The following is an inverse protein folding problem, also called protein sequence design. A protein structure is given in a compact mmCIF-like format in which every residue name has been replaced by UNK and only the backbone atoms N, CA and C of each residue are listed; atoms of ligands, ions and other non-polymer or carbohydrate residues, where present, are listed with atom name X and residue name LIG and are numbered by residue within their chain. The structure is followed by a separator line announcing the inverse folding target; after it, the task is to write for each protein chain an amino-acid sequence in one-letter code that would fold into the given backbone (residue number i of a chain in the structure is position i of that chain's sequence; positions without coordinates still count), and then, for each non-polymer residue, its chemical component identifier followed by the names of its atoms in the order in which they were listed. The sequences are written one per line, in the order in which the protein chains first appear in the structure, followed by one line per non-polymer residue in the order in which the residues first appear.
data_IF_272255751654
#
_entry.id   IF_272255751654
#
_cell.length_a   1.000
_cell.length_b   1.000
_cell.length_c   1.000
_cell.angle_alpha   90.00
_cell.angle_beta   90.00
_cell.angle_gamma   90.00
#
_symmetry.space_group_name_H-M   'P 1'
#
loop_
_entity.id
_entity.type
_entity.pdbx_description
1 polymer ?
#
# COMPACT_ATOMS: atom_id res chain seq x y z
N UNK A 1 -17.14 -24.45 14.95
CA UNK A 1 -17.28 -22.85 14.89
C UNK A 1 -16.75 -22.55 13.13
N UNK A 2 -17.84 -22.00 12.88
CA UNK A 2 -17.54 -21.80 11.14
C UNK A 2 -16.78 -20.39 11.39
N UNK A 3 -15.32 -20.04 11.00
CA UNK A 3 -14.92 -18.52 10.85
C UNK A 3 -15.76 -18.52 9.43
N UNK A 4 -16.34 -17.57 9.49
CA UNK A 4 -17.27 -16.31 8.37
C UNK A 4 -15.74 -15.19 8.30
N UNK A 5 -14.92 -15.63 7.44
CA UNK A 5 -14.23 -14.85 7.07
C UNK A 5 -15.01 -13.98 6.51
N UNK A 6 -14.86 -12.70 6.91
CA UNK A 6 -15.33 -11.15 6.43
C UNK A 6 -14.53 -10.89 5.46
N UNK A 7 -14.60 -11.22 4.51
CA UNK A 7 -14.32 -10.69 2.82
C UNK A 7 -14.29 -9.35 3.33
N UNK A 8 -13.40 -8.33 3.40
CA UNK A 8 -13.40 -6.65 3.34
C UNK A 8 -13.65 -6.63 2.19
N UNK A 9 -15.01 -5.53 1.77
CA UNK A 9 -15.26 -5.24 0.81
C UNK A 9 -14.55 -4.01 0.45
N UNK A 10 -13.03 -4.01 0.12
CA UNK A 10 -12.63 -2.96 0.11
C UNK A 10 -12.92 -2.67 -1.26
N UNK A 11 -13.23 -1.08 -1.42
CA UNK A 11 -13.53 -0.51 -2.94
C UNK A 11 -11.78 -0.24 -3.51
N UNK A 12 -11.88 -1.24 -4.59
CA UNK A 12 -10.31 -1.04 -5.12
C UNK A 12 -10.84 -0.24 -5.90
N UNK A 13 -11.68 -0.21 -6.82
CA UNK A 13 -12.03 0.93 -8.10
C UNK A 13 -10.86 2.45 -7.36
N UNK A 14 -11.99 2.68 -6.28
CA UNK A 14 -11.51 3.97 -5.45
C UNK A 14 -9.87 4.06 -5.46
N UNK A 15 -9.34 2.78 -4.99
CA UNK A 15 -8.00 2.91 -4.50
C UNK A 15 -7.38 2.52 -5.34
N UNK A 16 -6.98 1.72 -6.99
CA UNK A 16 -6.83 1.64 -7.82
C UNK A 16 -6.53 3.12 -8.49
N UNK A 17 -7.42 4.28 -8.31
CA UNK A 17 -7.46 5.54 -9.09
C UNK A 17 -6.84 6.19 -8.12
N UNK A 18 -6.02 6.13 -6.79
CA UNK A 18 -5.52 7.34 -5.93
C UNK A 18 -4.37 6.92 -6.46
N UNK A 19 -3.66 8.39 -6.66
CA UNK A 19 -2.16 8.40 -7.50
C UNK A 19 -1.22 8.58 -6.15
N UNK A 20 -1.43 8.98 -4.59
CA UNK A 20 -0.63 8.78 -3.76
C UNK A 20 -2.08 8.23 -2.68
N UNK A 21 -1.20 8.15 -1.62
CA UNK A 21 -1.69 7.18 -0.40
C UNK A 21 -0.49 7.75 0.74
N UNK A 22 -1.31 7.21 2.13
CA UNK A 22 -0.60 7.48 3.32
C UNK A 22 0.57 6.02 3.42
N UNK A 23 1.02 6.19 3.93
CA UNK A 23 2.02 5.23 4.46
C UNK A 23 1.27 3.94 5.29
N UNK A 24 0.18 4.23 6.48
CA UNK A 24 -0.43 3.45 7.11
C UNK A 24 -1.50 2.94 6.03
N UNK A 25 -2.18 4.14 4.93
CA UNK A 25 -3.43 3.19 4.06
C UNK A 25 -2.47 2.19 2.95
N UNK A 26 -1.30 2.55 2.59
CA UNK A 26 -0.50 1.48 1.76
C UNK A 26 -0.20 0.36 2.65
N UNK A 27 0.34 0.34 3.52
CA UNK A 27 0.13 -0.99 4.55
C UNK A 27 -1.00 -2.17 4.81
N UNK A 28 -2.02 -1.35 4.75
CA UNK A 28 -3.61 -1.67 5.35
C UNK A 28 -3.92 -2.51 4.02
N UNK A 29 -3.88 -1.42 2.72
CA UNK A 29 -4.32 -2.41 1.19
C UNK A 29 -3.57 -3.44 1.07
N UNK A 30 -1.91 -3.31 1.33
CA UNK A 30 -1.40 -4.89 1.45
C UNK A 30 -1.28 -6.34 2.11
N UNK A 31 -2.41 -5.48 2.75
CA UNK A 31 -2.93 -6.88 3.91
C UNK A 31 -4.28 -7.16 4.20
N UNK A 32 -5.04 -6.83 2.92
CA UNK A 32 -6.39 -7.08 2.26
C UNK A 32 -7.59 -6.03 3.50
N UNK A 33 -7.11 -5.00 4.26
CA UNK A 33 -7.63 -4.43 4.99
C UNK A 33 -8.13 -2.94 4.40
N UNK A 34 -9.72 -2.53 4.54
CA UNK A 34 -9.68 -1.53 3.89
C UNK A 34 -9.05 -0.06 4.96
N UNK A 35 -8.46 0.89 4.15
CA UNK A 35 -8.24 1.53 4.99
C UNK A 35 -9.55 2.60 5.76
N UNK A 36 -10.46 2.20 5.05
CA UNK A 36 -12.00 3.72 5.80
C UNK A 36 -12.43 3.01 6.63
N UNK A 37 -12.33 1.43 7.07
CA UNK A 37 -13.13 0.94 7.85
C UNK A 37 -11.96 0.64 9.26
N UNK A 38 -10.48 1.14 8.89
CA UNK A 38 -9.92 0.82 10.20
C UNK A 38 -10.52 2.19 11.53
N UNK A 39 -10.21 2.14 12.59
CA UNK A 39 -10.74 3.07 14.07
C UNK A 39 -9.38 3.30 14.43
N UNK A 40 -9.53 4.41 15.19
CA UNK A 40 -8.63 4.35 16.04
C UNK A 40 -8.50 5.87 16.52
N UNK A 41 -7.44 6.60 17.23
CA UNK A 41 -7.24 7.53 17.74
C UNK A 41 -5.86 8.09 17.28
N UNK A 42 -6.27 9.70 17.01
CA UNK A 42 -4.90 10.44 16.60
C UNK A 42 -3.97 10.75 17.63
N UNK A 43 -2.91 10.27 17.56
CA UNK A 43 -1.82 10.21 18.91
C UNK A 43 -0.88 11.39 17.91
N UNK A 44 -0.05 12.52 19.22
CA UNK A 44 1.43 12.88 18.49
C UNK A 44 2.38 11.90 17.85
N UNK A 45 1.95 10.81 17.67
CA UNK A 45 3.01 9.85 17.08
C UNK A 45 2.35 9.08 15.46
N UNK A 46 1.06 9.84 15.39
CA UNK A 46 0.14 8.84 14.26
C UNK A 46 -1.09 8.41 14.96
N UNK A 47 -1.53 8.02 13.90
CA UNK A 47 -2.81 7.14 14.22
C UNK A 47 -2.19 5.89 14.77
N UNK A 48 -2.93 5.59 15.82
CA UNK A 48 -3.22 4.39 16.14
C UNK A 48 -4.53 3.59 16.19
N UNK A 49 -4.07 2.93 15.62
CA UNK A 49 -5.57 1.90 15.06
C UNK A 49 -5.65 0.60 16.64
N UNK A 50 -7.15 0.73 16.90
CA UNK A 50 -7.85 -0.44 17.55
C UNK A 50 -7.78 -1.78 17.12
N UNK A 51 -7.74 -2.89 17.76
CA UNK A 51 -7.69 -3.73 17.23
C UNK A 51 -8.85 -4.78 16.40
N UNK A 52 -10.05 -4.20 16.95
CA UNK A 52 -11.11 -4.37 15.90
C UNK A 52 -11.02 -3.99 14.25
N UNK A 53 -10.05 -3.09 14.31
CA UNK A 53 -9.66 -2.71 12.61
C UNK A 53 -9.26 -4.44 11.90
N UNK A 54 -8.98 -5.23 12.87
CA UNK A 54 -7.98 -6.05 12.25
C UNK A 54 -8.57 -7.16 12.75
N UNK A 55 -8.60 -8.37 11.40
CA UNK A 55 -9.71 -9.81 12.23
C UNK A 55 -8.84 -10.58 13.18
N UNK A 56 -7.26 -10.02 12.98
CA UNK A 56 -6.46 -10.98 13.69
C UNK A 56 -5.65 -10.54 14.65
N UNK A 57 -4.79 -11.28 15.55
CA UNK A 57 -3.79 -10.15 16.16
C UNK A 57 -2.76 -10.45 15.35
N UNK A 58 -2.79 -11.71 14.10
CA UNK A 58 -1.11 -11.60 13.18
C UNK A 58 -1.61 -10.41 12.52
N UNK A 59 -2.97 -10.03 11.60
CA UNK A 59 -3.14 -9.35 10.89
C UNK A 59 -2.53 -7.84 11.45
N UNK A 60 -2.84 -7.97 13.01
CA UNK A 60 -2.29 -5.98 13.65
C UNK A 60 -1.06 -6.59 13.88
N UNK A 61 -0.08 -7.27 13.86
CA UNK A 61 1.05 -7.50 13.77
C UNK A 61 2.27 -7.19 12.71
N UNK A 62 1.43 -8.10 11.27
CA UNK A 62 2.02 -7.88 10.24
C UNK A 62 1.98 -5.97 9.47
N UNK A 63 0.71 -5.50 10.01
CA UNK A 63 0.21 -4.27 9.91
C UNK A 63 1.50 -3.41 10.24
N UNK A 64 1.59 -3.39 11.99
CA UNK A 64 2.59 -2.58 12.61
C UNK A 64 3.86 -2.86 12.26
N UNK A 65 4.46 -4.05 12.17
CA UNK A 65 5.96 -4.48 11.00
C UNK A 65 5.79 -4.03 9.95
N UNK A 66 4.97 -3.95 8.86
CA UNK A 66 5.01 -3.55 7.19
C UNK A 66 5.00 -1.74 7.60
N UNK A 67 4.43 -1.34 8.74
CA UNK A 67 4.94 0.56 8.94
C UNK A 67 5.74 0.79 8.98
N UNK A 68 6.57 0.20 9.97
CA UNK A 68 7.91 0.31 10.77
C UNK A 68 8.72 0.13 9.38
N UNK A 69 9.03 -0.86 8.54
CA UNK A 69 9.40 -1.25 7.44
C UNK A 69 9.68 -0.18 6.32
N UNK A 70 8.16 0.41 6.06
CA UNK A 70 7.89 1.25 5.30
C UNK A 70 8.10 2.49 5.35
N UNK A 71 7.88 2.90 6.66
CA UNK A 71 8.44 4.13 7.64
C UNK A 71 10.41 3.97 7.30
N UNK A 72 10.63 3.59 7.62
CA UNK A 72 12.42 3.19 7.33
C UNK A 72 12.73 3.47 5.87
N UNK A 73 12.13 2.91 5.58
CA UNK A 73 12.26 3.01 3.95
C UNK A 73 12.51 4.18 2.81
N UNK A 74 10.84 4.61 3.09
CA UNK A 74 10.93 5.96 2.69
C UNK A 74 11.81 7.12 3.10
N UNK A 75 11.98 7.23 4.39
CA UNK A 75 12.82 8.23 5.25
C UNK A 75 14.41 8.03 4.79
N UNK A 76 14.83 6.55 4.13
CA UNK A 76 16.19 6.69 4.82
C UNK A 76 16.47 6.19 2.80
N UNK A 77 15.87 5.90 1.93
CA UNK A 77 16.05 5.72 0.67
C UNK A 77 15.35 6.42 -0.06
N UNK A 78 15.57 6.32 -1.89
CA UNK A 78 15.11 6.30 -2.56
C UNK A 78 14.18 5.79 -3.27
N UNK A 79 13.68 4.96 -2.98
CA UNK A 79 13.05 3.53 -3.58
C UNK A 79 11.90 3.66 -3.88
N UNK A 80 11.39 4.28 -2.95
CA UNK A 80 9.98 4.52 -3.00
C UNK A 80 9.57 6.17 -3.08
N UNK A 81 8.73 6.75 -4.01
CA UNK A 81 8.83 7.76 -4.42
C UNK A 81 8.01 8.80 -3.43
N UNK A 82 8.11 10.17 -2.63
CA UNK A 82 7.42 10.62 -1.67
C UNK A 82 6.52 11.87 -2.19
N UNK A 83 5.38 12.09 -2.29
CA UNK A 83 4.94 13.15 -2.44
C UNK A 83 4.82 14.06 -1.22
N UNK A 84 4.95 13.75 0.02
CA UNK A 84 4.90 14.92 0.83
C UNK A 84 5.52 13.86 2.36
N UNK A 85 6.35 14.55 3.19
CA UNK A 85 6.47 14.02 4.40
C UNK A 85 5.84 14.47 5.23
N UNK A 86 4.92 14.27 6.17
CA UNK A 86 4.90 14.19 7.48
C UNK A 86 5.04 14.74 8.69
N UNK A 87 5.07 15.21 9.67
CA UNK A 87 5.71 15.43 10.74
C UNK A 87 5.99 13.80 11.77
N UNK A 88 4.75 13.49 11.21
CA UNK A 88 3.97 12.06 11.16
C UNK A 88 4.42 11.47 10.15
N UNK A 89 5.58 10.51 10.38
CA UNK A 89 6.20 9.64 9.81
C UNK A 89 5.33 8.60 8.94
N UNK A 90 3.78 8.22 9.46
CA UNK A 90 3.26 6.98 9.18
C UNK A 90 1.77 7.86 8.35
N UNK A 91 1.86 9.39 8.41
CA UNK A 91 0.89 10.12 7.67
C UNK A 91 1.45 10.52 6.26
N UNK A 92 2.90 9.95 6.53
CA UNK A 92 3.69 11.21 4.83
C UNK A 92 3.02 10.10 3.46
N UNK A 93 2.54 10.90 2.46
CA UNK A 93 2.26 10.49 1.37
C UNK A 93 2.97 9.67 0.45
N UNK A 94 2.77 8.45 0.28
CA UNK A 94 3.87 7.86 -1.04
C UNK A 94 2.59 7.70 -2.40
N UNK A 95 3.67 7.63 -3.31
CA UNK A 95 2.95 7.09 -4.69
C UNK A 95 2.93 5.88 -4.64
N UNK A 96 1.51 5.45 -4.81
CA UNK A 96 1.07 3.77 -4.66
C UNK A 96 1.33 2.74 -5.72
N UNK A 97 2.16 3.51 -6.95
CA UNK A 97 2.74 2.33 -7.66
C UNK A 97 4.45 2.46 -7.26
N UNK A 98 4.78 3.47 -6.46
CA UNK A 98 6.33 2.88 -6.42
C UNK A 98 6.26 2.15 -4.94
N UNK A 99 5.50 2.54 -4.41
CA UNK A 99 4.75 1.42 -3.17
C UNK A 99 5.11 -0.28 -3.78
N UNK A 100 3.59 -0.41 -4.69
CA UNK A 100 3.77 -1.83 -5.33
C UNK A 100 4.88 -2.50 -6.07
N UNK A 101 5.83 -1.39 -6.86
CA UNK A 101 7.06 -2.20 -7.20
C UNK A 101 8.03 -2.71 -5.93
N UNK A 102 8.04 -1.78 -5.04
CA UNK A 102 9.06 -1.47 -3.96
C UNK A 102 8.30 -3.26 -3.29
N UNK A 103 7.73 -3.38 -2.75
CA UNK A 103 6.60 -4.77 -2.07
C UNK A 103 6.80 -6.01 -3.03
N UNK A 104 6.81 -5.69 -4.46
CA UNK A 104 7.10 -7.13 -5.54
C UNK A 104 8.64 -7.14 -5.37
N UNK A 105 9.08 -6.28 -5.02
CA UNK A 105 10.63 -6.56 -5.32
C UNK A 105 11.85 -7.43 -4.00
N UNK A 106 10.42 -6.85 -3.16
CA UNK A 106 10.75 -7.65 -1.71
C UNK A 106 9.78 -9.24 -1.56
N UNK A 107 9.02 -9.00 -2.30
CA UNK A 107 8.48 -10.69 -2.74
C UNK A 107 7.01 -11.09 -1.29
N UNK A 108 6.85 -9.59 -1.09
CA UNK A 108 5.90 -9.19 0.15
C UNK A 108 4.70 -10.12 -0.79
N UNK A 109 3.70 -11.09 0.25
CA UNK A 109 2.38 -11.41 -0.28
C UNK A 109 1.27 -10.05 0.03
N UNK A 110 0.72 -9.70 -1.24
CA UNK A 110 -0.25 -8.56 -1.36
C UNK A 110 -1.18 -8.73 -2.20
N UNK A 111 -2.35 -8.46 -2.26
CA UNK A 111 -3.74 -8.35 -3.09
C UNK A 111 -3.25 -8.80 -4.67
N UNK A 112 -4.22 -9.77 -5.28
CA UNK A 112 -4.21 -9.55 -6.53
C UNK A 112 -4.55 -8.03 -7.23
N UNK A 113 -5.43 -7.36 -6.62
CA UNK A 113 -5.80 -6.14 -7.16
C UNK A 113 -4.57 -4.93 -6.93
N UNK A 114 -3.42 -4.92 -6.23
CA UNK A 114 -2.53 -4.08 -6.38
C UNK A 114 -1.46 -4.45 -7.33
N UNK A 115 -1.49 -6.01 -7.66
CA UNK A 115 -0.82 -6.37 -8.31
C UNK A 115 -0.71 -6.01 -9.98
N UNK A 116 -2.34 -5.76 -10.07
CA UNK A 116 -2.66 -5.18 -11.44
C UNK A 116 -1.79 -3.87 -11.96
N UNK A 117 -1.48 -3.30 -11.13
CA UNK A 117 -0.80 -1.56 -10.82
C UNK A 117 0.60 -2.07 -11.41
N UNK A 118 1.45 -2.79 -11.18
CA UNK A 118 2.44 -3.58 -11.83
C UNK A 118 2.64 -3.89 -13.15
N UNK A 119 1.30 -4.74 -13.62
CA UNK A 119 1.27 -5.35 -14.71
C UNK A 119 0.85 -4.39 -16.46
N UNK A 120 0.04 -3.02 -15.36
CA UNK A 120 -0.50 -2.15 -16.41
C UNK A 120 1.12 -1.07 -16.93
N UNK A 121 1.81 -1.22 -16.06
CA UNK A 121 2.81 -0.26 -16.26
C UNK A 121 3.93 -1.12 -17.35
N UNK A 122 3.92 -2.53 -17.13
CA UNK A 122 4.88 -2.93 -17.86
C UNK A 122 4.06 -2.98 -19.34
N UNK A 123 2.87 -3.27 -19.27
CA UNK A 123 1.94 -2.89 -20.78
C UNK A 123 2.40 -2.09 -21.46
N UNK A 124 2.40 -0.69 -20.96
CA UNK A 124 2.60 0.65 -21.12
C UNK A 124 4.09 0.75 -21.71
N UNK A 125 4.77 0.14 -20.88
CA UNK A 125 6.30 0.23 -20.98
C UNK A 125 6.71 -0.47 -22.79
N UNK A 126 6.04 -1.68 -22.46
CA UNK A 126 6.30 -2.63 -23.87
C UNK A 126 5.72 -1.70 -25.32
N UNK A 127 4.45 -1.49 -25.18
CA UNK A 127 3.65 -0.31 -26.09
C UNK A 127 4.51 0.65 -26.56
N UNK A 128 4.58 1.42 -25.82
CA UNK A 128 5.88 2.70 -25.93
C UNK A 128 7.27 2.28 -26.93
N UNK A 129 7.67 1.21 -26.32
CA UNK A 129 9.22 0.57 -27.10
C UNK A 129 8.53 -0.04 -28.17
N UNK A 130 7.58 -0.58 -28.80
CA UNK A 130 6.92 -0.93 -29.90
C UNK A 130 6.87 -0.07 -30.76
N UNK A 131 5.98 1.37 -30.23
CA UNK A 131 5.95 2.54 -30.88
C UNK A 131 7.39 2.99 -31.38
N UNK A 132 7.83 2.66 -30.76
CA UNK A 132 9.57 3.70 -30.94
C UNK A 132 10.61 3.29 -32.12
N UNK A 133 10.12 1.44 -32.39
CA UNK A 133 11.03 0.80 -33.00
C UNK A 133 10.41 0.66 -34.33
N UNK A 134 9.31 1.11 -34.89
CA UNK A 134 8.36 1.37 -36.23
C UNK A 134 8.77 2.17 -37.07
N UNK A 135 9.32 3.43 -36.69
CA UNK A 135 9.49 5.21 -36.56
C UNK A 135 10.97 4.90 -37.56
N UNK A 136 11.39 3.38 -37.56
CA UNK A 136 12.66 4.07 -38.61
C UNK A 136 12.62 3.05 -40.15
#
# INVERSE_FOLDING_TARGET
MDDKVRKNNIDWDFWLLMPHVKIWQAVALSIDIDPKKMTGRMTSKGPQFYSKSFRTIKEQNDFDRRCELLIARVLNTNDIRIVFISNVSIDSEIYLNSFVDWVLSVEWNIPQELRIIATAKEKISILEKSYSSNKI
#
